data_IF_537071791543
#
_entry.id   IF_537071791543
#
_cell.length_a   1.000
_cell.length_b   1.000
_cell.length_c   1.000
_cell.angle_alpha   90.00
_cell.angle_beta   90.00
_cell.angle_gamma   90.00
#
_symmetry.space_group_name_H-M   'P 1'
#
loop_
_entity.id
_entity.type
_entity.pdbx_description
1 polymer ?
#
# COMPACT_ATOMS: atom_id res chain seq x y z
N UNK A 1 -0.52 6.36 -47.16
CA UNK A 1 -0.25 6.02 -45.62
C UNK A 1 -1.06 6.59 -44.68
N UNK A 2 -1.94 5.69 -44.25
CA UNK A 2 -2.95 6.46 -42.90
C UNK A 2 -2.73 5.18 -41.69
N UNK A 3 -2.03 6.24 -40.43
CA UNK A 3 -2.53 5.90 -39.75
C UNK A 3 -3.28 5.30 -38.31
N UNK A 4 -3.12 4.09 -38.53
CA UNK A 4 -4.49 3.41 -37.40
C UNK A 4 -4.08 3.22 -35.88
N UNK A 5 -4.39 4.45 -35.51
CA UNK A 5 -4.52 4.56 -34.00
C UNK A 5 -6.03 3.73 -33.32
N UNK A 6 -5.41 2.62 -32.70
CA UNK A 6 -6.58 1.82 -31.99
C UNK A 6 -7.08 2.05 -30.46
N UNK A 7 -8.22 2.34 -30.25
CA UNK A 7 -8.84 2.70 -29.37
C UNK A 7 -9.04 1.65 -28.20
N UNK A 8 -8.74 1.26 -27.35
CA UNK A 8 -8.93 -0.31 -26.32
C UNK A 8 -10.20 0.48 -25.24
N UNK A 9 -10.99 -0.97 -25.11
CA UNK A 9 -11.83 -0.79 -23.72
C UNK A 9 -11.66 -1.85 -23.22
N UNK A 10 -11.51 -2.06 -21.91
CA UNK A 10 -11.26 -3.20 -20.89
C UNK A 10 -12.27 -4.46 -20.29
N UNK A 11 -11.88 -5.88 -20.34
CA UNK A 11 -13.17 -6.79 -19.15
C UNK A 11 -11.53 -7.38 -18.74
N UNK A 12 -12.32 -7.85 -17.54
CA UNK A 12 -11.26 -8.23 -16.85
C UNK A 12 -12.05 -10.28 -16.56
N UNK A 13 -11.45 -11.32 -17.12
CA UNK A 13 -12.05 -12.70 -15.93
C UNK A 13 -11.33 -13.09 -15.04
N UNK A 14 -11.00 -13.40 -13.96
CA UNK A 14 -10.67 -14.28 -13.06
C UNK A 14 -10.65 -15.63 -13.21
N UNK A 15 -9.58 -16.53 -13.12
CA UNK A 15 -9.29 -17.73 -12.14
C UNK A 15 -8.23 -18.14 -12.33
N UNK A 16 -7.57 -18.44 -11.48
CA UNK A 16 -6.79 -19.78 -11.09
C UNK A 16 -5.87 -19.77 -9.48
N UNK A 17 -6.88 -20.27 -8.70
CA UNK A 17 -5.67 -19.82 -7.08
C UNK A 17 -4.77 -20.92 -7.04
N UNK A 18 -4.00 -20.28 -6.89
CA UNK A 18 -2.35 -20.90 -6.30
C UNK A 18 -2.70 -20.75 -4.89
N UNK A 19 -2.67 -21.67 -3.63
CA UNK A 19 -2.39 -21.62 -2.66
C UNK A 19 -0.81 -20.86 -2.54
N UNK A 20 -0.71 -20.14 -1.74
CA UNK A 20 0.67 -19.05 -0.88
C UNK A 20 0.79 -19.61 0.25
N UNK A 21 1.99 -19.53 0.75
CA UNK A 21 1.86 -19.85 2.19
C UNK A 21 2.04 -18.49 2.90
N UNK A 22 1.19 -17.96 3.14
CA UNK A 22 1.28 -16.30 3.67
C UNK A 22 1.41 -16.40 5.54
N UNK A 23 0.56 -17.05 6.28
CA UNK A 23 1.33 -17.69 7.37
C UNK A 23 2.29 -18.47 7.79
N UNK A 24 3.30 -18.58 6.75
CA UNK A 24 4.47 -18.32 6.73
C UNK A 24 5.36 -17.46 7.09
N UNK A 25 4.71 -15.93 5.48
CA UNK A 25 5.21 -14.60 5.84
C UNK A 25 5.17 -13.97 6.76
N UNK A 26 3.61 -13.65 7.22
CA UNK A 26 3.14 -13.02 8.25
C UNK A 26 4.27 -13.45 9.35
N UNK A 27 3.98 -14.88 9.50
CA UNK A 27 5.00 -15.37 10.90
C UNK A 27 6.23 -14.66 10.92
N UNK A 28 7.17 -14.54 9.73
CA UNK A 28 8.96 -14.22 9.40
C UNK A 28 8.52 -13.07 9.20
N UNK A 29 7.71 -12.11 9.13
CA UNK A 29 7.79 -10.37 9.41
C UNK A 29 7.05 -10.63 10.63
N UNK A 30 6.22 -11.18 11.13
CA UNK A 30 6.09 -10.65 13.10
C UNK A 30 7.11 -11.75 13.91
N UNK A 31 8.03 -12.53 13.31
CA UNK A 31 9.11 -12.55 14.11
C UNK A 31 10.62 -12.08 14.22
N UNK A 32 10.28 -11.72 12.68
CA UNK A 32 11.48 -10.34 11.99
C UNK A 32 11.37 -9.05 13.04
N UNK A 33 11.58 -8.73 14.36
CA UNK A 33 12.10 -7.35 14.69
C UNK A 33 11.10 -6.44 14.36
N UNK A 34 9.98 -6.40 13.99
CA UNK A 34 9.58 -4.99 13.07
C UNK A 34 8.18 -5.01 13.38
N UNK A 35 7.90 -5.32 14.33
CA UNK A 35 6.07 -4.62 14.84
C UNK A 35 5.96 -4.31 15.96
N UNK A 36 5.72 -2.75 16.04
CA UNK A 36 5.18 -2.61 17.49
C UNK A 36 3.52 -1.96 17.56
N UNK A 37 2.82 -2.99 18.05
CA UNK A 37 1.39 -2.87 18.77
C UNK A 37 0.31 -2.81 17.85
N UNK A 38 -0.70 -3.70 17.84
CA UNK A 38 -1.39 -4.91 19.10
C UNK A 38 -2.49 -5.60 18.07
N UNK A 39 -2.61 -6.70 18.27
CA UNK A 39 -3.80 -7.35 18.17
C UNK A 39 -3.57 -8.88 18.97
N UNK A 40 -3.94 -8.45 20.47
CA UNK A 40 -4.59 -8.87 21.83
C UNK A 40 -4.18 -8.49 22.87
N UNK A 41 -4.94 -7.93 23.82
CA UNK A 41 -4.53 -8.11 25.23
C UNK A 41 -6.01 -6.70 25.95
N UNK A 42 -7.02 -7.14 25.89
CA UNK A 42 -7.45 -6.75 27.30
C UNK A 42 -7.44 -7.14 28.49
N UNK A 43 -7.10 -6.60 29.39
CA UNK A 43 -6.37 -6.59 31.16
C UNK A 43 -5.36 -6.89 31.21
N UNK A 44 -4.69 -5.23 32.43
CA UNK A 44 -3.63 -5.24 33.23
C UNK A 44 -2.01 -5.32 32.78
N UNK A 45 -2.09 -4.18 33.44
CA UNK A 45 -0.65 -3.84 33.78
C UNK A 45 -0.58 -2.31 33.76
N UNK A 46 -0.77 -1.58 35.19
CA UNK A 46 -0.29 -0.07 35.31
C UNK A 46 1.06 -0.46 35.59
N UNK A 47 1.96 0.69 35.37
CA UNK A 47 3.23 0.49 35.62
C UNK A 47 3.96 -0.31 34.84
N UNK A 48 4.83 0.76 34.10
CA UNK A 48 6.42 1.33 33.90
C UNK A 48 6.54 1.50 32.46
N UNK A 49 7.09 2.90 32.97
CA UNK A 49 7.65 3.56 31.61
C UNK A 49 9.49 2.81 31.12
N UNK A 50 8.96 2.30 29.66
CA UNK A 50 10.41 2.12 28.63
C UNK A 50 10.33 2.52 27.62
N UNK A 51 10.74 3.55 27.29
CA UNK A 51 11.58 3.57 26.06
C UNK A 51 11.75 3.23 25.05
N UNK A 52 11.31 3.49 23.77
CA UNK A 52 11.44 2.86 22.52
C UNK A 52 12.57 3.49 21.60
N UNK A 53 13.63 3.13 22.17
CA UNK A 53 14.73 3.34 20.86
C UNK A 53 14.62 2.36 19.47
N UNK A 54 13.92 2.72 18.57
CA UNK A 54 13.91 2.91 17.19
C UNK A 54 15.20 3.07 16.54
N UNK A 55 15.86 1.84 15.94
CA UNK A 55 17.06 1.70 15.62
C UNK A 55 17.94 3.24 15.05
N UNK A 56 18.68 3.17 15.43
CA UNK A 56 19.46 4.33 14.53
C UNK A 56 20.54 3.49 13.66
N UNK A 57 21.07 4.21 12.92
CA UNK A 57 22.31 3.52 12.49
C UNK A 57 23.16 3.66 12.64
N UNK A 58 24.19 2.73 13.23
CA UNK A 58 25.42 2.78 13.77
C UNK A 58 26.76 3.49 12.92
N UNK A 59 26.76 5.04 12.90
CA UNK A 59 27.69 5.39 12.49
C UNK A 59 28.77 6.42 13.74
N UNK A 60 28.64 5.87 14.60
CA UNK A 60 29.76 6.58 15.86
C UNK A 60 29.32 6.65 16.97
N UNK A 61 30.33 4.93 17.70
CA UNK A 61 30.37 4.31 19.02
C UNK A 61 31.46 5.61 19.53
N UNK A 62 31.21 6.23 20.94
CA UNK A 62 32.20 7.24 21.80
C UNK A 62 33.06 6.36 22.31
N UNK A 63 34.04 6.17 21.69
CA UNK A 63 35.65 6.01 22.01
C UNK A 63 36.49 7.53 22.29
N UNK A 64 36.24 7.68 23.63
CA UNK A 64 37.10 8.98 24.42
C UNK A 64 36.57 10.21 23.79
N UNK A 65 36.79 10.80 24.79
CA UNK A 65 36.31 12.30 24.38
C UNK A 65 37.57 13.09 25.59
N UNK A 66 38.01 14.28 24.76
CA UNK A 66 37.63 15.36 24.12
C UNK A 66 38.30 15.76 23.41
N UNK A 67 38.23 16.41 22.09
CA UNK A 67 38.98 17.89 21.02
C UNK A 67 38.31 18.49 20.90
N UNK A 68 38.29 19.47 21.04
CA UNK A 68 37.81 20.73 20.00
C UNK A 68 36.65 20.86 18.81
N UNK A 69 35.76 21.27 18.66
CA UNK A 69 35.22 21.76 17.89
C UNK A 69 35.20 21.05 16.17
N UNK A 70 35.10 19.97 16.10
CA UNK A 70 34.59 18.86 15.14
C UNK A 70 32.92 18.76 15.47
N UNK A 71 31.41 19.84 15.11
CA UNK A 71 30.58 19.31 14.76
C UNK A 71 30.48 18.33 13.78
N UNK A 72 30.25 17.18 14.15
CA UNK A 72 29.68 15.33 13.57
C UNK A 72 28.66 16.27 12.77
N UNK A 73 29.20 15.80 11.28
CA UNK A 73 27.65 16.27 10.13
C UNK A 73 26.53 15.43 10.46
N UNK A 74 26.54 14.13 10.76
CA UNK A 74 25.44 13.37 11.40
C UNK A 74 24.61 13.62 12.05
N UNK A 75 24.85 14.57 13.14
CA UNK A 75 23.75 15.24 14.26
C UNK A 75 22.66 15.91 14.01
N UNK A 76 22.78 16.45 12.64
CA UNK A 76 21.41 17.80 12.14
C UNK A 76 20.79 16.72 11.63
N UNK A 77 20.01 15.64 11.73
CA UNK A 77 18.86 15.02 10.98
C UNK A 77 18.80 14.10 11.74
N UNK A 78 18.15 14.55 12.88
CA UNK A 78 17.06 13.96 12.91
C UNK A 78 15.64 14.41 13.62
N UNK A 79 15.15 15.10 12.23
CA UNK A 79 13.90 15.92 12.50
C UNK A 79 12.78 14.74 12.65
N UNK A 80 12.29 14.68 13.88
CA UNK A 80 11.47 13.87 14.04
C UNK A 80 10.50 14.27 13.14
N UNK A 81 10.69 13.73 12.66
CA UNK A 81 9.36 12.62 11.21
C UNK A 81 8.38 12.84 11.86
N UNK A 82 7.16 13.88 11.26
CA UNK A 82 5.41 14.19 11.55
C UNK A 82 4.98 12.42 11.39
N UNK A 83 4.04 12.02 12.53
CA UNK A 83 3.85 11.01 12.80
C UNK A 83 2.18 10.71 12.33
N UNK A 84 1.80 10.28 11.38
CA UNK A 84 0.47 10.16 11.22
C UNK A 84 -0.44 9.19 11.35
N UNK A 85 -1.51 9.50 11.82
CA UNK A 85 -2.53 8.72 12.53
C UNK A 85 -3.66 8.38 11.29
N UNK A 86 -3.95 7.06 10.76
CA UNK A 86 -4.39 6.33 10.20
C UNK A 86 -5.29 5.78 11.05
N UNK A 87 -6.79 5.85 10.93
CA UNK A 87 -7.96 5.18 11.65
C UNK A 87 -8.71 4.08 10.04
N UNK A 88 -8.56 2.94 10.07
CA UNK A 88 -9.43 2.19 9.15
C UNK A 88 -10.61 1.56 10.04
N UNK A 89 -11.88 1.79 9.66
CA UNK A 89 -12.57 1.19 10.43
C UNK A 89 -12.64 0.70 11.65
N UNK A 90 -12.03 1.75 12.18
CA UNK A 90 -11.56 1.58 13.72
C UNK A 90 -10.22 0.72 14.63
N UNK A 91 -9.73 0.71 13.31
CA UNK A 91 -8.30 0.09 13.66
C UNK A 91 -7.06 1.36 13.66
N UNK A 92 -6.29 1.58 14.00
CA UNK A 92 -5.60 2.72 14.26
C UNK A 92 -3.72 1.83 13.54
N UNK A 93 -3.16 2.77 12.28
CA UNK A 93 -1.98 2.65 12.08
C UNK A 93 -1.15 3.87 12.66
N UNK A 94 -0.02 3.65 12.41
CA UNK A 94 0.69 5.16 12.82
C UNK A 94 1.84 4.91 11.42
N UNK A 95 2.17 6.10 11.05
CA UNK A 95 3.22 6.22 9.81
C UNK A 95 4.16 7.57 9.69
N UNK A 96 5.00 7.46 9.12
CA UNK A 96 5.86 8.65 9.33
C UNK A 96 5.66 9.54 7.63
N UNK A 97 5.31 10.64 8.17
CA UNK A 97 4.92 11.56 6.79
C UNK A 97 5.99 11.04 5.65
N UNK A 98 7.00 11.23 6.21
CA UNK A 98 8.59 11.05 5.29
C UNK A 98 8.35 9.75 4.18
N UNK A 99 7.57 8.81 4.52
CA UNK A 99 7.63 7.66 4.46
C UNK A 99 5.90 8.00 3.13
N UNK A 100 5.30 8.58 3.64
CA UNK A 100 3.87 9.00 2.66
C UNK A 100 4.48 9.74 1.39
N UNK A 101 5.70 10.19 2.01
CA UNK A 101 5.63 11.42 0.81
C UNK A 101 6.76 11.02 -0.07
N UNK A 102 7.17 9.77 -0.30
CA UNK A 102 7.95 8.72 -1.24
C UNK A 102 6.87 8.58 -2.38
N UNK A 103 5.51 8.45 -2.03
CA UNK A 103 4.69 7.77 -2.70
C UNK A 103 3.23 9.21 -3.48
N UNK A 104 4.03 10.15 -3.79
CA UNK A 104 3.20 11.19 -4.18
C UNK A 104 1.94 10.91 -4.83
N UNK A 105 1.87 10.21 -5.79
CA UNK A 105 0.87 9.82 -6.88
C UNK A 105 -0.42 8.69 -5.98
N UNK A 106 0.11 8.83 -4.72
CA UNK A 106 -1.04 7.80 -4.01
C UNK A 106 -1.81 9.01 -3.25
N UNK A 107 -3.69 7.96 -2.69
CA UNK A 107 -3.90 9.14 -1.84
C UNK A 107 -3.65 9.55 -0.80
N UNK A 108 -3.04 8.69 -0.17
CA UNK A 108 -2.20 8.72 1.25
C UNK A 108 -0.78 9.35 1.09
N UNK A 109 -0.63 9.30 0.06
CA UNK A 109 0.79 10.23 -0.06
C UNK A 109 1.08 11.88 -0.50
N UNK A 110 -0.45 11.80 -1.41
CA UNK A 110 -0.85 13.59 -1.74
C UNK A 110 -1.69 13.93 -0.77
N UNK A 111 -1.24 15.11 -0.08
CA UNK A 111 -1.61 15.75 1.27
C UNK A 111 -3.32 16.26 0.89
N UNK A 112 -3.59 16.73 -0.51
CA UNK A 112 -4.62 17.44 -1.09
C UNK A 112 -5.64 16.40 -1.48
N UNK A 113 -5.26 15.19 -1.56
CA UNK A 113 -6.45 13.92 -1.52
C UNK A 113 -6.36 13.67 0.01
N UNK A 114 -5.70 13.60 1.03
CA UNK A 114 -5.65 13.03 2.03
C UNK A 114 -6.57 13.48 3.15
N UNK A 115 -6.09 15.09 3.01
CA UNK A 115 -7.05 16.33 3.61
C UNK A 115 -8.54 16.07 3.44
N UNK A 116 -9.12 15.80 2.45
CA UNK A 116 -10.80 15.26 2.75
C UNK A 116 -10.71 14.40 4.03
N UNK A 117 -9.76 13.32 4.20
CA UNK A 117 -10.09 12.44 4.97
C UNK A 117 -10.02 12.52 6.25
N UNK A 118 -9.62 14.16 6.80
CA UNK A 118 -8.69 14.12 8.46
C UNK A 118 -9.98 14.68 9.33
N UNK A 119 -9.56 14.00 10.43
CA UNK A 119 -10.89 14.77 11.42
C UNK A 119 -9.98 15.16 12.24
N UNK A 120 -10.31 16.39 12.43
CA UNK A 120 -9.72 18.13 13.45
C UNK A 120 -10.02 17.32 14.74
N UNK A 121 -10.76 16.47 15.46
CA UNK A 121 -11.07 16.67 17.07
C UNK A 121 -10.41 15.21 17.07
N UNK A 122 -9.61 14.47 16.34
CA UNK A 122 -9.19 13.18 16.67
C UNK A 122 -7.80 12.98 16.08
N UNK A 123 -7.66 14.43 15.48
CA UNK A 123 -6.40 13.87 14.76
C UNK A 123 -5.95 13.03 14.14
N UNK A 124 -6.77 12.23 13.22
CA UNK A 124 -6.07 11.32 12.53
C UNK A 124 -7.65 11.30 11.10
N UNK A 125 -6.64 10.02 10.44
CA UNK A 125 -6.83 10.24 8.82
C UNK A 125 -8.41 9.15 9.26
N UNK A 126 -9.74 9.44 8.62
CA UNK A 126 -10.34 8.08 8.92
C UNK A 126 -10.89 7.83 7.54
N UNK A 127 -10.88 6.45 7.75
CA UNK A 127 -11.59 5.28 6.28
C UNK A 127 -12.00 4.32 7.01
N UNK A 128 -13.49 4.63 6.09
CA UNK A 128 -14.61 3.66 6.23
C UNK A 128 -14.25 2.08 5.35
N UNK A 129 -13.53 1.42 5.48
CA UNK A 129 -12.64 0.57 3.94
C UNK A 129 -12.58 -0.70 4.63
N UNK A 130 -12.02 -1.67 4.26
CA UNK A 130 -11.38 -3.05 4.28
C UNK A 130 -10.15 -3.20 5.15
N UNK A 131 -10.39 -3.95 6.20
CA UNK A 131 -9.27 -3.40 7.14
C UNK A 131 -8.03 -4.49 7.08
N UNK A 132 -8.06 -5.98 6.76
CA UNK A 132 -7.22 -6.70 6.55
C UNK A 132 -6.67 -6.50 4.71
N UNK A 133 -6.99 -5.48 3.65
CA UNK A 133 -6.68 -4.83 2.82
C UNK A 133 -5.57 -3.62 3.14
N UNK A 134 -6.39 -3.01 4.08
CA UNK A 134 -5.18 -1.64 4.52
C UNK A 134 -3.65 -2.20 5.03
N UNK A 135 -3.80 -3.13 5.91
CA UNK A 135 -2.64 -3.95 6.70
C UNK A 135 -1.55 -3.90 5.41
N UNK A 136 -2.08 -4.65 4.28
CA UNK A 136 -1.13 -4.93 2.72
C UNK A 136 -0.68 -3.69 2.12
N UNK A 137 -1.86 -2.37 1.91
CA UNK A 137 -1.52 -1.43 1.62
C UNK A 137 -0.72 -0.74 2.24
N UNK A 138 -0.62 -0.84 3.33
CA UNK A 138 -0.09 -0.26 4.63
C UNK A 138 1.51 -0.52 4.52
N UNK A 139 1.95 -1.98 4.37
CA UNK A 139 3.17 -2.61 4.54
C UNK A 139 3.91 -2.09 2.91
N UNK A 140 3.11 -1.82 2.35
CA UNK A 140 3.53 -1.05 0.90
C UNK A 140 4.35 0.07 0.78
N UNK A 141 3.54 1.07 1.59
CA UNK A 141 4.59 2.29 2.30
C UNK A 141 5.72 1.84 3.14
N UNK A 142 5.86 1.20 3.72
CA UNK A 142 6.90 0.66 5.01
C UNK A 142 7.68 -0.05 4.24
N UNK A 143 8.30 -0.48 3.35
CA UNK A 143 8.70 -1.66 2.83
C UNK A 143 9.07 -1.71 1.38
N UNK A 144 7.62 -1.30 0.91
CA UNK A 144 7.89 -1.49 -0.60
C UNK A 144 7.80 -2.25 -1.06
N UNK A 145 8.05 -2.79 -2.81
CA UNK A 145 7.49 -4.01 -3.15
C UNK A 145 6.47 -4.51 -3.42
N UNK A 146 6.30 -5.81 -3.95
CA UNK A 146 5.38 -6.65 -4.56
C UNK A 146 4.36 -6.74 -3.52
N UNK A 147 3.09 -6.19 -4.44
CA UNK A 147 1.80 -6.74 -3.49
C UNK A 147 1.73 -8.27 -3.46
N UNK A 148 0.76 -8.72 -2.12
CA UNK A 148 0.26 -10.35 -1.67
C UNK A 148 -0.60 -10.45 -1.37
N UNK A 149 -2.11 -11.04 -1.92
CA UNK A 149 -3.46 -10.99 -1.70
C UNK A 149 -2.99 -12.01 -0.61
N UNK A 150 -3.96 -11.94 0.64
CA UNK A 150 -3.67 -13.27 1.51
C UNK A 150 -5.32 -14.05 0.98
N UNK A 151 -5.03 -15.55 1.19
CA UNK A 151 -5.88 -16.22 0.54
C UNK A 151 -7.64 -16.41 0.66
N UNK A 152 -7.43 -15.38 1.97
CA UNK A 152 -8.46 -15.51 2.79
C UNK A 152 -9.48 -13.97 2.45
N UNK A 153 -8.83 -13.12 1.75
CA UNK A 153 -9.22 -11.66 1.11
C UNK A 153 -9.55 -11.96 -0.35
N UNK A 154 -10.94 -12.13 -1.13
CA UNK A 154 -11.59 -11.94 -2.26
C UNK A 154 -10.63 -11.44 -3.16
N UNK A 155 -9.94 -11.63 -4.38
CA UNK A 155 -9.32 -10.73 -5.27
C UNK A 155 -9.75 -10.00 -5.87
N UNK A 156 -11.13 -9.62 -6.18
CA UNK A 156 -12.39 -8.23 -6.23
C UNK A 156 -12.06 -7.71 -5.01
N UNK A 157 -12.44 -7.53 -4.18
CA UNK A 157 -12.15 -6.73 -3.28
C UNK A 157 -10.94 -6.17 -2.81
N UNK A 158 -10.01 -6.99 -2.84
CA UNK A 158 -8.36 -6.74 -2.88
C UNK A 158 -8.25 -5.71 -3.63
N UNK A 159 -8.51 -6.03 -5.48
CA UNK A 159 -8.05 -4.99 -6.12
C UNK A 159 -8.98 -3.46 -5.94
N UNK A 160 -10.27 -3.62 -5.48
CA UNK A 160 -10.66 -2.67 -5.41
C UNK A 160 -10.66 -1.82 -4.29
N UNK A 161 -10.12 -1.83 -3.09
CA UNK A 161 -9.26 -1.06 -1.87
C UNK A 161 -7.76 -0.64 -2.77
N UNK A 162 -6.92 -1.69 -3.27
CA UNK A 162 -5.65 -0.70 -3.63
C UNK A 162 -5.77 0.05 -4.73
N UNK A 163 -6.96 0.19 -5.67
CA UNK A 163 -7.23 1.15 -6.54
C UNK A 163 -7.81 2.61 -5.78
N UNK A 164 -8.79 2.22 -4.58
CA UNK A 164 -8.93 2.99 -3.74
C UNK A 164 -8.43 3.95 -3.25
N UNK A 165 -6.93 3.11 -2.98
CA UNK A 165 -5.77 4.11 -2.16
C UNK A 165 -5.02 4.75 -3.52
N UNK A 166 -5.34 4.41 -4.59
CA UNK A 166 -4.30 5.02 -6.03
C UNK A 166 -3.44 4.52 -6.11
N UNK A 167 -2.51 3.06 -5.37
CA UNK A 167 -1.48 2.40 -5.49
C UNK A 167 -0.77 2.66 -6.91
N UNK A 168 0.09 2.79 -7.13
CA UNK A 168 0.94 3.32 -8.45
C UNK A 168 0.63 1.95 -9.29
N UNK A 169 0.52 2.69 -10.72
CA UNK A 169 -0.26 1.64 -11.35
C UNK A 169 0.13 0.60 -11.82
N UNK A 170 1.73 0.41 -11.90
CA UNK A 170 3.10 -0.38 -12.05
C UNK A 170 2.98 -1.40 -10.98
N UNK A 171 2.43 -0.95 -10.09
CA UNK A 171 2.10 -2.05 -8.63
C UNK A 171 0.99 -2.66 -9.08
N UNK A 172 -0.01 -2.11 -9.26
CA UNK A 172 -1.33 -2.82 -9.81
C UNK A 172 -1.24 -3.59 -10.52
N UNK A 173 -0.36 -3.11 -11.93
CA UNK A 173 -0.69 -4.14 -13.03
C UNK A 173 0.67 -5.28 -12.49
N UNK A 174 1.25 -5.16 -11.71
CA UNK A 174 2.01 -6.10 -11.08
C UNK A 174 1.40 -7.46 -10.36
N UNK A 175 0.64 -6.61 -9.83
CA UNK A 175 -0.22 -7.35 -9.01
C UNK A 175 -1.26 -8.14 -9.79
N UNK A 176 -1.89 -8.00 -10.65
CA UNK A 176 -3.16 -8.13 -12.30
C UNK A 176 -2.31 -9.16 -12.85
N UNK A 177 -1.19 -9.23 -13.32
CA UNK A 177 0.02 -10.18 -13.57
C UNK A 177 0.35 -11.30 -12.78
N UNK A 178 0.60 -11.08 -11.80
CA UNK A 178 0.36 -11.96 -10.55
C UNK A 178 -0.46 -13.12 -9.84
N UNK A 179 -1.63 -12.33 -10.03
CA UNK A 179 -3.00 -13.59 -9.42
C UNK A 179 -3.01 -13.58 -11.17
N UNK A 180 -2.66 -13.91 -12.23
CA UNK A 180 -3.14 -14.38 -13.87
C UNK A 180 -4.12 -13.60 -14.25
N UNK A 181 -4.17 -12.31 -13.87
CA UNK A 181 -4.99 -11.59 -15.24
C UNK A 181 -4.04 -11.18 -16.77
N UNK A 182 -4.77 -11.87 -17.78
CA UNK A 182 -4.53 -11.90 -18.61
C UNK A 182 -5.30 -10.82 -19.51
N UNK A 183 -4.59 -9.50 -20.19
CA UNK A 183 -4.85 -8.18 -20.74
C UNK A 183 -5.25 -8.90 -21.95
N UNK A 184 -6.66 -9.51 -22.32
CA UNK A 184 -6.45 -9.66 -24.15
C UNK A 184 -6.66 -8.54 -24.04
N UNK A 185 -5.82 -8.23 -25.71
CA UNK A 185 -5.97 -7.00 -26.51
C UNK A 185 -6.91 -7.30 -27.60
N UNK A 186 -8.44 -7.38 -27.48
CA UNK A 186 -9.27 -7.66 -28.39
C UNK A 186 -9.20 -6.50 -29.34
N UNK A 187 -9.03 -6.85 -30.39
CA UNK A 187 -8.63 -6.07 -31.37
C UNK A 187 -9.84 -6.38 -32.22
N UNK A 188 -10.34 -4.84 -32.62
CA UNK A 188 -11.74 -4.89 -33.07
C UNK A 188 -11.49 -4.37 -34.67
N UNK A 189 -12.07 -4.92 -35.61
CA UNK A 189 -12.26 -4.76 -37.00
C UNK A 189 -12.50 -3.35 -37.27
N UNK A 190 -11.41 -2.72 -38.18
CA UNK A 190 -11.27 -1.23 -38.45
C UNK A 190 -12.75 -0.80 -39.35
N UNK A 191 -13.46 -1.60 -39.56
CA UNK A 191 -14.79 -1.41 -40.65
C UNK A 191 -15.94 -1.32 -39.23
N UNK A 192 -16.83 0.09 -39.64
CA UNK A 192 -17.64 0.41 -38.64
C UNK A 192 -18.94 -0.67 -38.19
N UNK A 193 -19.30 -1.45 -39.39
CA UNK A 193 -20.14 -2.34 -39.89
C UNK A 193 -19.75 -3.53 -39.03
N UNK A 194 -18.43 -3.73 -39.21
CA UNK A 194 -17.60 -5.22 -38.80
C UNK A 194 -17.48 -5.15 -37.23
N UNK A 195 -17.45 -3.69 -36.79
CA UNK A 195 -17.35 -3.80 -35.67
C UNK A 195 -18.54 -3.30 -34.56
N UNK A 196 -19.74 -3.24 -35.11
CA UNK A 196 -21.28 -3.54 -34.69
C UNK A 196 -21.59 -4.96 -35.16
N UNK A 197 -21.35 -5.50 -36.17
CA UNK A 197 -21.90 -6.97 -35.88
C UNK A 197 -20.66 -7.54 -34.57
N UNK A 198 -19.49 -7.56 -34.74
CA UNK A 198 -18.86 -7.83 -33.45
C UNK A 198 -19.56 -7.80 -32.04
N UNK A 199 -20.13 -6.64 -31.68
CA UNK A 199 -20.70 -5.91 -31.09
C UNK A 199 -22.17 -7.11 -30.35
N UNK A 200 -22.32 -6.94 -31.32
CA UNK A 200 -23.85 -8.07 -31.24
C UNK A 200 -23.37 -9.30 -30.84
N UNK A 201 -22.77 -9.66 -31.59
CA UNK A 201 -22.15 -11.07 -31.24
C UNK A 201 -21.80 -11.60 -30.07
N UNK A 202 -20.66 -10.29 -29.13
CA UNK A 202 -20.21 -10.54 -28.02
C UNK A 202 -21.14 -10.17 -26.87
N UNK A 203 -22.09 -9.34 -27.41
CA UNK A 203 -23.11 -8.89 -26.27
C UNK A 203 -24.65 -8.81 -26.52
N UNK A 204 -24.92 -10.06 -26.92
CA UNK A 204 -26.30 -10.50 -27.20
C UNK A 204 -27.65 -9.57 -26.72
N UNK A 205 -27.14 -9.34 -25.29
CA UNK A 205 -28.34 -8.14 -24.78
C UNK A 205 -28.41 -6.78 -24.62
N UNK A 206 -27.04 -6.19 -25.54
CA UNK A 206 -27.02 -5.09 -25.77
C UNK A 206 -27.79 -4.54 -27.62
#
# INVERSE_FOLDING_TARGET
>A
MAASTSGSSMRVRTRNSKANNWSKWIKTVRESRYFSVTSQGYQEASGRNLNWRGGFKECCLPSSAPDNQHECPCSRKLVSAERILINVSGQQFEISSELLDKHPSTLLGNQASRSKFYDKRKKEYFFDRHRPTFEIAFAYFQYGGKLRRPDYIPDDVFLTEIEYYQLEPEVIEDYKISEGYTVEKVTFPTNKTLKKIWLVMEYPET
#
